data_IF_515136010180
#
_entry.id   IF_515136010180
#
_cell.length_a   1.000
_cell.length_b   1.000
_cell.length_c   1.000
_cell.angle_alpha   90.00
_cell.angle_beta   90.00
_cell.angle_gamma   90.00
#
_symmetry.space_group_name_H-M   'P 1'
#
loop_
_entity.id
_entity.type
_entity.pdbx_description
1 polymer ?
#
# COMPACT_ATOMS: atom_id res chain seq x y z
N UNK A 1 -0.76 -11.47 -16.39
CA UNK A 1 -0.31 -10.03 -16.79
C UNK A 1 0.06 -9.28 -16.11
N UNK A 2 0.77 -8.15 -16.63
CA UNK A 2 1.94 -7.38 -15.48
C UNK A 2 1.28 -5.84 -15.45
N UNK A 3 0.88 -5.27 -14.22
CA UNK A 3 0.58 -4.28 -13.92
C UNK A 3 1.41 -3.40 -13.06
N UNK A 4 1.69 -1.99 -12.81
CA UNK A 4 2.36 -0.92 -11.82
C UNK A 4 1.10 -0.63 -11.06
N UNK A 5 1.00 -0.96 -10.16
CA UNK A 5 0.01 -0.18 -8.80
C UNK A 5 0.67 0.94 -7.79
N UNK A 6 0.24 1.96 -7.32
CA UNK A 6 0.68 2.92 -6.39
C UNK A 6 -0.83 2.05 -5.14
N UNK A 7 0.45 1.91 -3.96
CA UNK A 7 -0.16 1.86 -2.42
C UNK A 7 0.21 3.25 -1.82
N UNK A 8 -1.07 3.65 -1.67
CA UNK A 8 -0.74 4.98 -0.59
C UNK A 8 -1.42 4.50 0.89
N UNK A 9 -0.79 4.08 1.77
CA UNK A 9 -1.43 4.09 3.11
C UNK A 9 -1.31 5.17 3.69
N UNK A 10 -2.63 5.77 4.44
CA UNK A 10 -3.31 6.61 4.66
C UNK A 10 -3.83 6.23 6.25
N UNK A 11 -3.26 7.23 7.30
CA UNK A 11 -3.90 7.45 8.67
C UNK A 11 -4.48 9.08 8.95
N UNK A 12 -5.76 9.00 9.89
CA UNK A 12 -5.96 10.23 10.39
C UNK A 12 -6.18 10.08 11.74
N UNK A 13 -5.33 9.66 12.12
CA UNK A 13 -4.85 9.88 13.76
C UNK A 13 -3.09 11.00 13.69
N UNK A 14 -3.21 11.94 14.12
CA UNK A 14 -2.12 12.99 14.25
C UNK A 14 -1.57 12.60 15.75
N UNK A 15 -1.67 11.57 15.94
CA UNK A 15 -0.91 11.28 17.36
C UNK A 15 0.00 9.42 17.27
N UNK A 16 -0.81 8.93 16.72
CA UNK A 16 -0.54 7.51 16.60
C UNK A 16 0.43 7.35 15.28
N UNK A 17 1.64 5.83 15.50
CA UNK A 17 1.87 5.83 14.03
C UNK A 17 1.46 5.22 13.48
N UNK A 18 1.57 5.12 11.86
CA UNK A 18 1.28 4.33 11.11
C UNK A 18 1.75 3.08 11.00
N UNK A 19 1.04 2.26 11.31
CA UNK A 19 1.72 0.89 11.18
C UNK A 19 0.50 -0.47 10.44
N UNK A 20 0.75 -0.55 9.52
CA UNK A 20 -0.02 -1.71 8.68
C UNK A 20 0.74 -2.45 7.42
N UNK A 21 -0.08 -3.42 7.12
CA UNK A 21 0.30 -4.01 6.31
C UNK A 21 -0.69 -4.54 5.22
N UNK A 22 -0.17 -5.04 4.20
CA UNK A 22 -1.37 -5.75 2.97
C UNK A 22 -0.39 -7.10 2.91
N UNK A 23 -1.49 -7.89 2.68
CA UNK A 23 -0.95 -9.45 2.25
C UNK A 23 -1.85 -9.65 0.99
N UNK A 24 -1.29 -9.90 0.29
CA UNK A 24 -1.60 -10.51 -1.41
C UNK A 24 -1.79 -12.33 -1.44
N UNK A 25 -3.01 -12.79 -1.66
CA UNK A 25 -3.24 -13.83 -2.19
C UNK A 25 -2.87 -14.32 -3.59
N UNK A 26 -2.70 -15.81 -3.20
CA UNK A 26 -2.02 -16.33 -5.16
C UNK A 26 -3.19 -16.33 -5.65
N UNK A 27 -3.03 -15.92 -7.47
CA UNK A 27 -2.26 -16.00 -8.01
C UNK A 27 -1.54 -14.57 -8.16
N UNK A 28 -2.06 -13.48 -7.36
CA UNK A 28 -1.19 -12.34 -7.77
C UNK A 28 -0.10 -11.93 -6.67
N UNK A 29 1.38 -11.89 -7.44
CA UNK A 29 2.36 -11.71 -6.84
C UNK A 29 3.03 -10.18 -7.50
N UNK A 30 3.60 -9.63 -6.38
CA UNK A 30 4.92 -8.38 -6.15
C UNK A 30 6.06 -9.01 -7.37
N UNK A 31 6.20 -8.55 -8.29
CA UNK A 31 7.16 -8.64 -9.14
C UNK A 31 8.11 -7.79 -8.83
N UNK A 32 8.99 -8.03 -7.92
CA UNK A 32 10.61 -7.13 -7.51
C UNK A 32 11.52 -7.27 -8.87
N UNK A 33 11.09 -6.87 -9.67
CA UNK A 33 12.06 -7.06 -10.98
C UNK A 33 12.70 -5.47 -10.78
N UNK A 34 14.14 -5.63 -10.16
CA UNK A 34 14.80 -4.13 -10.15
C UNK A 34 15.14 -3.31 -9.58
N UNK A 35 15.60 -3.38 -7.92
CA UNK A 35 15.55 -1.73 -7.70
C UNK A 35 14.52 -0.80 -7.53
N UNK A 36 13.25 -1.47 -7.94
CA UNK A 36 12.01 0.01 -8.43
C UNK A 36 12.04 0.70 -7.15
N UNK A 37 12.27 1.84 -7.55
CA UNK A 37 12.41 3.09 -6.41
C UNK A 37 10.63 2.93 -5.63
N UNK A 38 11.02 2.99 -4.47
CA UNK A 38 9.78 3.23 -3.32
C UNK A 38 9.67 4.82 -3.10
N UNK A 39 8.51 5.58 -3.54
CA UNK A 39 8.51 6.82 -3.97
C UNK A 39 7.21 7.05 -2.22
N UNK A 40 8.57 7.75 -1.71
CA UNK A 40 7.69 8.00 -0.37
C UNK A 40 7.40 9.67 -0.26
N UNK A 41 6.06 10.06 -0.27
CA UNK A 41 5.37 11.34 -0.49
C UNK A 41 4.37 11.82 1.00
N UNK A 42 4.75 13.04 0.90
CA UNK A 42 3.55 13.62 2.10
C UNK A 42 2.93 14.06 1.43
N UNK A 43 1.33 14.29 2.06
CA UNK A 43 0.82 15.57 1.48
C UNK A 43 0.54 16.69 2.35
N UNK A 44 1.87 16.90 3.45
CA UNK A 44 1.84 18.40 4.00
C UNK A 44 3.38 18.24 4.63
N UNK A 45 4.03 19.74 4.76
CA UNK A 45 5.27 19.74 5.15
C UNK A 45 6.45 19.06 5.68
N UNK A 46 6.06 17.98 6.53
CA UNK A 46 6.80 16.75 7.20
C UNK A 46 6.24 15.56 6.85
N UNK A 47 6.97 14.68 6.21
CA UNK A 47 7.15 13.32 6.28
C UNK A 47 7.69 12.74 7.47
N UNK A 48 6.75 12.21 7.96
CA UNK A 48 6.99 11.47 9.46
C UNK A 48 8.37 10.25 8.96
N UNK A 49 9.42 10.49 9.93
CA UNK A 49 10.46 9.55 9.22
C UNK A 49 9.82 8.18 9.26
N UNK A 50 10.30 7.70 7.89
CA UNK A 50 9.83 6.36 8.11
C UNK A 50 10.82 5.53 8.42
N UNK A 51 10.00 4.24 9.46
CA UNK A 51 10.73 3.80 10.37
C UNK A 51 11.15 2.04 9.70
N UNK A 52 9.93 1.68 8.87
CA UNK A 52 10.48 0.66 8.11
C UNK A 52 9.70 0.29 6.71
N UNK A 53 9.95 0.16 5.93
CA UNK A 53 8.98 -0.87 4.92
C UNK A 53 9.67 -1.48 4.00
N UNK A 54 8.78 -2.89 4.42
CA UNK A 54 8.91 -4.09 3.80
C UNK A 54 7.83 -4.02 2.59
N UNK A 55 8.89 -4.99 1.44
CA UNK A 55 8.33 -5.12 0.17
C UNK A 55 8.64 -6.73 0.27
N UNK A 56 7.94 -7.29 -0.23
CA UNK A 56 8.03 -9.26 -0.78
C UNK A 56 6.99 -9.37 -1.61
N UNK A 57 6.87 -10.43 -1.98
CA UNK A 57 6.50 -10.76 -2.82
C UNK A 57 5.01 -11.12 -3.05
N UNK A 58 4.53 -11.38 -1.87
CA UNK A 58 3.16 -11.07 -1.25
C UNK A 58 3.04 -10.63 -0.22
N UNK A 59 3.61 -9.37 0.24
CA UNK A 59 3.40 -8.76 1.39
C UNK A 59 3.77 -6.96 1.24
N UNK A 60 2.82 -6.39 1.42
CA UNK A 60 3.78 -4.57 1.84
C UNK A 60 3.36 -4.38 3.52
N UNK A 61 4.51 -4.00 4.00
CA UNK A 61 4.68 -3.68 5.52
C UNK A 61 4.76 -2.40 5.70
N UNK A 62 4.57 -1.35 6.56
CA UNK A 62 4.43 -0.05 6.37
C UNK A 62 4.76 -0.10 8.00
N UNK A 63 5.83 1.17 8.38
CA UNK A 63 5.78 1.56 9.55
C UNK A 63 6.35 2.88 9.93
N UNK A 64 6.31 4.27 10.51
CA UNK A 64 6.51 5.42 10.79
C UNK A 64 6.59 5.60 11.97
N UNK A 65 7.32 6.36 12.64
CA UNK A 65 7.91 7.01 13.82
C UNK A 65 6.36 7.84 15.02
N UNK A 66 5.54 8.35 14.27
CA UNK A 66 4.73 9.28 14.63
C UNK A 66 3.42 10.03 13.86
N UNK A 67 2.54 10.85 14.41
CA UNK A 67 1.89 11.41 12.99
C UNK A 67 1.77 12.57 13.02
N UNK A 68 1.63 13.04 11.59
CA UNK A 68 1.10 14.76 11.69
C UNK A 68 0.24 13.93 10.45
N UNK A 69 -1.31 14.57 11.07
CA UNK A 69 -2.70 14.07 10.85
C UNK A 69 -2.41 14.21 8.79
N UNK A 70 -3.00 13.48 8.32
CA UNK A 70 -3.19 13.56 7.05
C UNK A 70 -1.38 13.02 6.06
N UNK A 71 -0.56 11.87 7.18
CA UNK A 71 0.14 11.03 6.80
C UNK A 71 -0.08 10.30 5.76
N UNK A 72 0.99 10.47 4.70
CA UNK A 72 0.71 9.23 3.54
C UNK A 72 1.64 8.90 3.09
N UNK A 73 2.26 7.42 3.06
CA UNK A 73 3.34 6.14 2.82
C UNK A 73 2.55 5.72 1.29
N UNK A 74 3.36 6.32 0.18
CA UNK A 74 3.17 5.99 -1.03
C UNK A 74 3.61 4.46 -1.32
N UNK A 75 3.93 3.19 -2.24
CA UNK A 75 4.78 2.63 -2.46
C UNK A 75 3.91 1.78 -3.84
N UNK A 76 4.73 2.08 -5.04
CA UNK A 76 4.37 1.93 -6.42
C UNK A 76 5.12 0.71 -6.47
N UNK A 77 4.10 -0.69 -6.85
CA UNK A 77 4.93 -1.99 -7.01
C UNK A 77 4.71 -2.74 -8.23
N UNK A 78 5.66 -3.47 -8.92
CA UNK A 78 4.58 -4.25 -10.44
C UNK A 78 4.13 -5.41 -9.76
N UNK A 79 3.34 -5.62 -10.56
CA UNK A 79 2.66 -6.85 -10.19
C UNK A 79 2.23 -7.72 -11.27
N UNK A 80 2.41 -9.27 -11.29
CA UNK A 80 2.00 -10.26 -12.00
C UNK A 80 0.72 -10.33 -11.15
N UNK A 81 -0.23 -11.27 -12.09
CA UNK A 81 -1.35 -12.10 -11.68
C UNK A 81 -2.32 -12.66 -13.10
N UNK A 82 -2.37 -13.76 -12.69
CA UNK A 82 -3.26 -14.86 -13.73
C UNK A 82 -4.92 -14.81 -13.79
N UNK A 83 -4.96 -14.06 -12.25
CA UNK A 83 -6.40 -14.59 -12.28
C UNK A 83 -7.38 -13.05 -12.34
N UNK A 84 -8.49 -13.15 -12.68
CA UNK A 84 -9.31 -11.72 -12.82
C UNK A 84 -9.45 -10.56 -11.42
N UNK A 85 -8.83 -10.49 -10.60
CA UNK A 85 -8.65 -9.06 -9.73
C UNK A 85 -7.24 -9.90 -8.61
N UNK A 86 -6.89 -8.61 -7.59
CA UNK A 86 -5.64 -8.67 -6.98
C UNK A 86 -6.83 -8.71 -5.19
N UNK A 87 -6.41 -10.21 -4.87
CA UNK A 87 -7.33 -10.34 -3.53
C UNK A 87 -6.26 -10.85 -2.64
N UNK A 88 -6.92 -9.85 -1.51
CA UNK A 88 -5.50 -9.99 0.11
C UNK A 88 -6.52 -9.71 1.13
N UNK A 89 -5.28 -9.14 2.29
CA UNK A 89 -6.13 -8.72 3.34
C UNK A 89 -5.47 -7.57 4.08
N UNK A 90 -5.78 -6.52 4.26
CA UNK A 90 -5.05 -5.09 5.29
C UNK A 90 -4.87 -5.61 7.02
N UNK A 91 -3.66 -5.17 7.56
CA UNK A 91 -3.56 -5.72 8.64
C UNK A 91 -3.24 -4.17 9.53
N UNK A 92 -3.89 -3.88 10.09
CA UNK A 92 -3.52 -2.65 11.06
C UNK A 92 -2.42 -3.73 12.31
N UNK A 93 -1.30 -3.28 12.24
CA UNK A 93 0.14 -3.34 13.06
C UNK A 93 0.29 -2.72 14.38
N UNK A 94 -0.41 -1.57 14.39
CA UNK A 94 -0.68 -0.27 15.71
C UNK A 94 -2.11 0.15 15.87
N UNK A 95 -2.33 1.25 16.69
CA UNK A 95 -3.49 1.77 17.25
C UNK A 95 -4.16 2.48 16.10
N UNK A 96 -3.23 3.30 15.19
CA UNK A 96 -3.86 4.00 14.48
C UNK A 96 -4.94 3.44 13.47
N UNK A 97 -6.17 3.74 13.45
CA UNK A 97 -7.31 3.82 11.80
C UNK A 97 -6.22 4.08 10.78
N UNK A 98 -6.29 3.25 10.05
CA UNK A 98 -5.38 3.03 8.43
C UNK A 98 -6.19 2.32 7.80
N UNK A 99 -6.34 3.35 6.10
CA UNK A 99 -6.56 2.57 5.06
C UNK A 99 -5.55 2.91 3.95
N UNK A 100 -5.76 2.37 2.86
CA UNK A 100 -4.89 2.40 1.62
C UNK A 100 -5.69 2.67 0.73
N UNK A 101 -5.26 3.51 -0.10
CA UNK A 101 -5.73 4.05 -1.53
C UNK A 101 -4.52 3.18 -2.62
N UNK A 102 -5.47 2.87 -3.46
CA UNK A 102 -4.57 1.94 -4.53
C UNK A 102 -5.12 2.70 -5.98
N UNK A 103 -4.05 2.74 -6.98
CA UNK A 103 -4.20 3.01 -8.38
C UNK A 103 -3.48 2.23 -8.95
N UNK A 104 -3.93 2.33 -10.04
CA UNK A 104 -3.03 1.72 -11.29
C UNK A 104 -2.61 2.66 -12.46
N UNK A 105 -1.36 2.35 -12.38
CA UNK A 105 -0.58 3.38 -13.25
C UNK A 105 -0.83 3.47 -14.37
N UNK A 106 -1.55 4.37 -15.47
CA UNK A 106 -2.09 4.34 -16.25
C UNK A 106 -3.02 4.13 -17.02
N UNK A 107 -3.63 3.75 -15.91
CA UNK A 107 -5.27 3.19 -15.76
C UNK A 107 -6.43 4.35 -14.87
N UNK A 108 -7.67 4.35 -15.03
CA UNK A 108 -8.28 5.11 -14.19
C UNK A 108 -9.28 4.33 -13.04
N UNK A 109 -8.41 3.10 -13.21
CA UNK A 109 -8.88 2.01 -11.84
C UNK A 109 -8.19 2.43 -10.66
N UNK A 110 -8.66 3.26 -9.96
CA UNK A 110 -8.96 3.20 -8.20
C UNK A 110 -9.69 2.84 -7.27
N UNK A 111 -8.92 3.10 -5.92
CA UNK A 111 -10.10 2.72 -4.92
C UNK A 111 -9.46 2.60 -3.54
N UNK A 112 -9.86 2.42 -2.50
CA UNK A 112 -9.46 1.99 -1.22
C UNK A 112 -9.54 0.98 -0.90
N UNK A 113 -8.64 0.29 0.11
CA UNK A 113 -8.69 -0.78 0.94
C UNK A 113 -8.72 -0.39 2.27
N UNK A 114 -9.96 -0.93 3.37
CA UNK A 114 -10.11 -1.37 4.60
C UNK A 114 -9.63 -2.38 5.41
N UNK A 115 -8.97 -2.09 6.78
CA UNK A 115 -8.98 -3.36 7.03
C UNK A 115 -9.40 -4.34 7.29
N UNK A 116 -8.69 -5.63 6.71
CA UNK A 116 -9.45 -6.84 6.35
C UNK A 116 -9.45 -7.43 5.16
N UNK A 117 -10.35 -8.40 4.81
CA UNK A 117 -10.29 -9.09 3.38
C UNK A 117 -11.01 -8.06 2.30
N UNK A 118 -10.21 -8.38 1.40
CA UNK A 118 -10.25 -6.95 0.10
C UNK A 118 -9.79 -7.74 -1.12
N UNK A 119 -10.46 -7.01 -2.14
CA UNK A 119 -10.76 -7.31 -3.50
C UNK A 119 -10.46 -6.49 -4.55
N UNK A 120 -9.60 -6.33 -5.54
CA UNK A 120 -9.16 -4.82 -6.52
C UNK A 120 -9.44 -5.66 -7.93
N UNK A 121 -10.37 -5.05 -8.42
CA UNK A 121 -10.66 -5.29 -9.87
C UNK A 121 -9.47 -4.98 -10.63
N UNK A 122 -9.47 -5.63 -11.68
CA UNK A 122 -8.16 -5.42 -12.74
C UNK A 122 -8.88 -4.02 -13.44
N UNK A 123 -8.19 -3.38 -14.20
CA UNK A 123 -8.04 -2.50 -15.49
C UNK A 123 -8.80 -3.64 -16.28
N UNK A 124 -9.73 -3.15 -17.14
CA UNK A 124 -9.83 -2.96 -18.70
C UNK A 124 -8.75 -3.19 -19.72
#
# INVERSE_FOLDING_TARGET
MNYTISFTFRTDSSQDPLSAQLGFNSPSAITLTGNEAVQLSSSTDSLPPLEYLIVQQSKIAVQSHGATGGNTVSVNVSFSTSGSAIAGTMKLLGNASASVHYQFVGYANAGSIQPGNFTIPLPN
#
